data_IF_017325313083
#
_entry.id   IF_017325313083
#
_cell.length_a   1.000
_cell.length_b   1.000
_cell.length_c   1.000
_cell.angle_alpha   90.00
_cell.angle_beta   90.00
_cell.angle_gamma   90.00
#
_symmetry.space_group_name_H-M   'P 1'
#
loop_
_entity.id
_entity.type
_entity.pdbx_description
1 polymer ?
#
# COMPACT_ATOMS: atom_id res chain seq x y z
N UNK A 1 -5.19 -6.81 -8.11
CA UNK A 1 -4.58 -6.05 -7.46
C UNK A 1 -5.74 -4.61 -8.17
N UNK A 2 -5.57 -3.43 -8.30
CA UNK A 2 -5.71 -2.36 -8.22
C UNK A 2 -4.64 -1.15 -8.64
N UNK A 3 -4.89 -0.57 -9.56
CA UNK A 3 -3.87 0.47 -9.92
C UNK A 3 -4.40 1.60 -9.39
N UNK A 4 -3.13 2.30 -8.97
CA UNK A 4 -3.53 3.55 -8.17
C UNK A 4 -3.63 4.69 -9.66
N UNK A 5 -4.54 5.78 -9.35
CA UNK A 5 -5.28 6.29 -10.14
C UNK A 5 -5.13 7.88 -9.79
N UNK A 6 -4.51 9.14 -10.76
CA UNK A 6 -4.47 10.09 -10.26
C UNK A 6 -3.22 10.72 -8.92
N UNK A 7 -2.73 11.94 -8.57
CA UNK A 7 -1.75 11.80 -7.17
C UNK A 7 -2.03 11.23 -5.89
N UNK A 8 -0.92 10.96 -5.83
CA UNK A 8 -1.06 10.52 -4.06
C UNK A 8 -1.29 11.71 -3.01
N UNK A 9 -1.88 11.71 -2.24
CA UNK A 9 -2.17 13.09 -1.50
C UNK A 9 -1.06 12.43 -0.21
N UNK A 10 -0.96 13.44 1.19
CA UNK A 10 -0.93 13.20 2.31
C UNK A 10 -1.08 12.23 3.22
N UNK A 11 -2.81 12.37 3.13
CA UNK A 11 -3.12 10.86 3.74
C UNK A 11 -3.84 10.03 2.74
N UNK A 12 -4.38 10.07 2.08
CA UNK A 12 -5.28 9.44 0.98
C UNK A 12 -4.84 9.02 -0.85
N UNK A 13 -5.11 8.41 -1.38
CA UNK A 13 -4.61 7.82 -2.49
C UNK A 13 -5.95 7.43 -3.15
N UNK A 14 -6.19 7.39 -4.15
CA UNK A 14 -7.09 6.72 -5.30
C UNK A 14 -6.94 5.36 -5.83
N UNK A 15 -7.65 4.41 -5.93
CA UNK A 15 -7.34 3.05 -6.49
C UNK A 15 -8.53 2.88 -7.49
N UNK A 16 -8.27 2.48 -8.71
CA UNK A 16 -9.41 2.49 -9.45
C UNK A 16 -9.98 0.47 -9.09
N UNK A 17 -11.15 0.48 -8.71
CA UNK A 17 -11.94 -0.64 -8.22
C UNK A 17 -12.85 -1.25 -9.14
N UNK A 18 -13.03 -0.97 -10.41
CA UNK A 18 -14.01 -1.06 -11.44
C UNK A 18 -14.11 -2.70 -11.92
N UNK A 19 -12.75 -3.43 -11.62
CA UNK A 19 -12.65 -4.58 -11.93
C UNK A 19 -13.05 -5.50 -10.64
N UNK A 20 -13.40 -4.73 -9.06
CA UNK A 20 -13.83 -5.52 -8.21
C UNK A 20 -15.16 -5.61 -7.44
N UNK A 21 -16.13 -6.02 -7.67
CA UNK A 21 -17.63 -5.95 -7.45
C UNK A 21 -17.94 -5.55 -5.96
N UNK A 22 -17.30 -6.71 -5.25
CA UNK A 22 -17.63 -6.53 -4.04
C UNK A 22 -16.88 -5.71 -3.23
N UNK A 23 -15.98 -4.67 -4.09
CA UNK A 23 -15.34 -3.36 -2.86
C UNK A 23 -16.47 -2.86 -2.37
N UNK A 24 -15.79 -2.17 -0.90
CA UNK A 24 -17.03 -1.76 -0.06
C UNK A 24 -16.38 -0.67 1.17
N UNK A 25 -16.83 0.63 1.53
CA UNK A 25 -16.03 1.46 2.07
C UNK A 25 -16.68 0.28 3.31
N UNK A 26 -14.63 0.37 4.11
CA UNK A 26 -14.34 -0.16 4.83
C UNK A 26 -13.54 -1.47 5.29
N UNK A 27 -13.24 -2.26 3.91
CA UNK A 27 -13.02 -3.28 3.16
C UNK A 27 -11.02 -3.21 3.47
N UNK A 28 -10.50 -3.73 4.26
CA UNK A 28 -9.34 -3.90 4.23
C UNK A 28 -8.25 -3.98 3.23
N UNK A 29 -7.61 -2.82 2.84
CA UNK A 29 -6.54 -2.35 1.30
C UNK A 29 -4.72 -3.16 2.02
N UNK A 30 -4.29 -4.00 1.23
CA UNK A 30 -3.00 -4.37 1.75
C UNK A 30 -2.24 -3.66 0.51
N UNK A 31 -1.33 -2.34 1.07
CA UNK A 31 -0.46 -1.56 0.10
C UNK A 31 0.75 -2.45 -0.13
N UNK A 32 1.78 -3.06 0.79
CA UNK A 32 2.10 -4.53 0.48
C UNK A 32 2.65 -4.85 2.01
N UNK A 33 3.20 -6.68 1.43
CA UNK A 33 3.21 -7.75 2.49
C UNK A 33 3.27 -8.84 1.88
N UNK A 34 2.62 -10.13 2.26
CA UNK A 34 2.89 -11.13 1.11
C UNK A 34 2.69 -10.55 -0.30
N UNK A 35 1.78 -10.34 -0.88
CA UNK A 35 0.86 -9.90 -2.06
C UNK A 35 0.24 -9.04 -1.68
N UNK A 36 0.59 -7.85 -2.72
CA UNK A 36 2.12 -7.59 -3.48
C UNK A 36 3.11 -7.71 -2.45
N UNK A 37 4.28 -7.98 -3.00
CA UNK A 37 5.66 -8.20 -2.34
C UNK A 37 6.07 -6.19 -2.50
N UNK A 38 6.96 -6.10 -1.48
CA UNK A 38 7.60 -4.82 -1.10
C UNK A 38 8.32 -4.52 -2.10
N UNK A 39 8.64 -5.12 -2.90
CA UNK A 39 10.22 -4.75 -4.24
C UNK A 39 9.23 -4.47 -5.33
N UNK A 40 8.01 -4.81 -5.38
CA UNK A 40 6.88 -4.64 -6.54
C UNK A 40 6.48 -3.22 -6.35
N UNK A 41 6.24 -2.86 -5.08
CA UNK A 41 6.24 -1.03 -4.91
C UNK A 41 8.00 -0.29 -4.99
N UNK A 42 8.73 -1.15 -4.60
CA UNK A 42 9.92 -0.41 -4.55
C UNK A 42 10.21 0.21 -6.14
N UNK A 43 9.89 -1.02 -7.18
CA UNK A 43 10.15 -0.67 -8.90
C UNK A 43 8.93 0.56 -9.23
N UNK A 44 7.70 0.64 -8.60
CA UNK A 44 7.08 0.94 -9.24
C UNK A 44 7.40 2.58 -8.33
N UNK A 45 7.95 2.76 -7.58
CA UNK A 45 8.63 4.35 -6.87
C UNK A 45 9.64 5.08 -7.35
N UNK A 46 10.39 3.62 -8.29
CA UNK A 46 11.81 3.63 -8.61
C UNK A 46 12.68 3.88 -7.44
N UNK A 47 12.58 3.59 -6.86
CA UNK A 47 13.54 2.94 -5.14
C UNK A 47 13.47 1.73 -5.33
N UNK A 48 14.39 1.48 -3.96
CA UNK A 48 15.16 0.61 -3.44
C UNK A 48 14.19 -0.12 -2.41
N UNK A 49 13.80 -1.58 -2.09
CA UNK A 49 12.97 -2.01 -1.00
C UNK A 49 13.34 -1.25 0.88
N UNK A 50 14.41 -1.11 0.95
CA UNK A 50 15.28 -0.33 1.97
C UNK A 50 14.31 0.68 2.13
N UNK A 51 14.38 1.54 1.54
CA UNK A 51 13.75 2.94 1.42
C UNK A 51 12.71 2.89 1.84
N UNK A 52 11.29 2.03 0.90
CA UNK A 52 9.95 2.08 1.68
C UNK A 52 10.01 1.18 3.04
N UNK A 53 10.61 0.82 3.65
CA UNK A 53 10.58 0.26 4.91
C UNK A 53 10.51 1.33 5.86
N UNK A 54 11.91 1.78 5.63
CA UNK A 54 12.49 2.71 6.66
C UNK A 54 11.62 4.13 6.62
N UNK A 55 10.93 4.53 5.38
CA UNK A 55 10.26 5.79 4.92
C UNK A 55 8.68 6.06 5.66
N UNK A 56 8.93 4.76 6.71
CA UNK A 56 7.24 4.52 7.18
C UNK A 56 6.75 6.03 8.21
N UNK A 57 6.65 6.80 8.39
CA UNK A 57 6.24 7.67 9.09
C UNK A 57 5.60 6.96 10.19
N UNK A 58 5.92 8.24 11.54
CA UNK A 58 5.16 7.48 12.95
C UNK A 58 3.78 7.93 12.88
N UNK A 59 2.92 8.15 11.73
CA UNK A 59 1.43 7.95 11.73
C UNK A 59 1.16 6.31 11.69
N UNK A 60 1.87 5.74 11.16
CA UNK A 60 1.59 4.22 10.93
C UNK A 60 1.73 3.52 12.61
N UNK A 61 0.19 2.58 12.90
CA UNK A 61 0.61 1.73 13.88
C UNK A 61 1.53 0.98 13.65
N UNK A 62 2.45 0.41 14.47
CA UNK A 62 3.34 -0.86 14.11
C UNK A 62 2.35 -1.81 15.69
N UNK A 63 2.15 -2.94 15.05
CA UNK A 63 0.91 -4.04 15.85
C UNK A 63 2.61 -5.64 15.90
N UNK A 64 2.88 -5.64 16.50
CA UNK A 64 3.51 -6.31 17.10
C UNK A 64 2.91 -8.29 17.22
N UNK A 65 3.10 -9.58 16.33
CA UNK A 65 2.45 -10.12 16.94
C UNK A 65 3.41 -11.19 17.03
N UNK A 66 3.59 -11.59 18.81
CA UNK A 66 4.66 -12.54 19.32
C UNK A 66 3.86 -14.11 19.24
N UNK A 67 4.77 -14.73 18.83
CA UNK A 67 4.52 -16.10 18.61
C UNK A 67 4.69 -16.94 19.92
#
# INVERSE_FOLDING_TARGET
LAPIVGNVCMDMCMVDVTHIPEARPGDDVVVFGAHPRVETLAEALETIPYEVFTNISNRVQRVYYLK
#
